data_IF_022732135172
#
_entry.id   IF_022732135172
#
_cell.length_a   1.000
_cell.length_b   1.000
_cell.length_c   1.000
_cell.angle_alpha   90.00
_cell.angle_beta   90.00
_cell.angle_gamma   90.00
#
_symmetry.space_group_name_H-M   'P 1'
#
loop_
_entity.id
_entity.type
_entity.pdbx_description
1 polymer ?
#
# COMPACT_ATOMS: atom_id res chain seq x y z
N UNK A 1 -63.08 -47.58 -7.49
CA UNK A 1 -61.47 -46.33 -6.99
C UNK A 1 -61.30 -45.47 -8.46
N UNK A 2 -61.38 -44.31 -7.87
CA UNK A 2 -61.49 -43.05 -9.10
C UNK A 2 -59.96 -42.86 -9.63
N UNK A 3 -60.09 -42.32 -10.92
CA UNK A 3 -58.60 -41.93 -11.32
C UNK A 3 -59.47 -40.00 -11.63
N UNK A 4 -59.14 -39.41 -10.52
CA UNK A 4 -59.40 -38.18 -10.85
C UNK A 4 -58.54 -37.87 -12.04
N UNK A 5 -59.56 -36.31 -12.66
CA UNK A 5 -60.02 -35.38 -13.43
C UNK A 5 -58.38 -35.11 -13.25
N UNK A 6 -57.41 -34.68 -14.36
CA UNK A 6 -56.27 -33.92 -14.47
C UNK A 6 -56.30 -33.66 -16.08
N UNK A 7 -57.44 -32.67 -15.82
CA UNK A 7 -57.52 -31.18 -17.23
C UNK A 7 -56.15 -30.28 -17.13
N UNK A 8 -55.08 -31.29 -17.05
CA UNK A 8 -53.92 -29.85 -17.18
C UNK A 8 -53.64 -29.12 -18.94
N UNK A 9 -54.70 -28.10 -18.99
CA UNK A 9 -54.62 -27.19 -19.62
C UNK A 9 -53.62 -26.43 -19.54
N UNK A 10 -52.31 -26.39 -20.78
CA UNK A 10 -51.21 -25.54 -20.09
C UNK A 10 -51.67 -24.56 -20.79
N UNK A 11 -51.45 -23.43 -20.47
CA UNK A 11 -50.92 -22.36 -21.46
C UNK A 11 -49.82 -22.22 -21.54
N UNK A 12 -49.40 -22.20 -22.34
CA UNK A 12 -47.95 -22.08 -22.86
C UNK A 12 -47.95 -20.49 -23.11
N UNK A 13 -47.59 -19.73 -22.28
CA UNK A 13 -47.01 -18.31 -22.24
C UNK A 13 -45.64 -18.18 -21.93
N UNK A 14 -45.39 -18.83 -22.80
CA UNK A 14 -43.82 -18.30 -22.75
C UNK A 14 -43.38 -16.88 -22.27
N UNK A 15 -43.45 -16.60 -21.12
CA UNK A 15 -42.63 -15.09 -20.66
C UNK A 15 -41.37 -15.31 -20.98
N UNK A 16 -41.43 -15.07 -21.71
CA UNK A 16 -40.45 -14.57 -22.55
C UNK A 16 -39.82 -12.98 -21.81
N UNK A 17 -38.99 -13.49 -20.81
CA UNK A 17 -38.36 -12.08 -20.17
C UNK A 17 -37.53 -11.57 -21.33
N UNK A 18 -38.28 -10.68 -21.97
CA UNK A 18 -37.37 -9.65 -22.99
C UNK A 18 -36.44 -8.84 -22.12
N UNK A 19 -35.22 -9.24 -21.98
CA UNK A 19 -33.94 -8.57 -21.19
C UNK A 19 -33.43 -7.33 -22.54
N UNK A 20 -34.67 -6.37 -22.30
CA UNK A 20 -34.07 -5.23 -22.95
C UNK A 20 -33.09 -4.94 -22.38
N UNK A 21 -32.04 -4.99 -23.25
CA UNK A 21 -30.34 -4.45 -22.93
C UNK A 21 -30.45 -3.35 -23.52
N UNK A 22 -30.48 -2.54 -21.96
CA UNK A 22 -29.93 -0.87 -22.40
C UNK A 22 -29.11 -0.80 -22.59
N UNK A 23 -28.79 -0.86 -23.93
CA UNK A 23 -27.40 -0.31 -24.20
C UNK A 23 -27.91 1.00 -24.64
N UNK A 24 -26.89 2.04 -23.81
CA UNK A 24 -26.81 3.06 -23.87
C UNK A 24 -26.83 4.07 -22.54
N UNK A 25 -26.69 3.62 -21.45
CA UNK A 25 -26.79 4.34 -20.34
C UNK A 25 -25.87 3.88 -19.41
N UNK A 26 -24.39 3.83 -19.56
CA UNK A 26 -23.69 3.75 -18.52
C UNK A 26 -23.88 4.74 -17.40
N UNK A 27 -24.57 4.56 -16.55
CA UNK A 27 -24.60 5.88 -15.56
C UNK A 27 -23.16 6.01 -14.98
N UNK A 28 -22.08 6.59 -15.02
CA UNK A 28 -20.98 6.49 -14.55
C UNK A 28 -20.95 6.23 -13.09
N UNK A 29 -21.20 5.04 -12.44
CA UNK A 29 -21.20 4.60 -11.12
C UNK A 29 -19.72 5.22 -10.74
N UNK A 30 -19.78 6.62 -10.25
CA UNK A 30 -18.24 7.64 -9.56
C UNK A 30 -18.50 6.39 -8.21
N UNK A 31 -17.73 5.09 -8.18
CA UNK A 31 -17.68 4.43 -6.68
C UNK A 31 -16.71 5.30 -6.23
N UNK A 32 -17.11 5.76 -5.20
CA UNK A 32 -16.68 6.22 -3.99
C UNK A 32 -14.98 5.69 -3.69
N UNK A 33 -14.03 6.06 -3.99
CA UNK A 33 -12.78 5.54 -3.20
C UNK A 33 -12.85 4.98 -1.82
N UNK A 34 -12.92 3.67 -1.62
CA UNK A 34 -12.93 3.07 -0.09
C UNK A 34 -11.93 3.67 0.56
N UNK A 35 -12.28 4.46 1.32
CA UNK A 35 -11.36 5.21 3.04
C UNK A 35 -10.67 4.12 3.54
N UNK A 36 -9.65 3.52 3.31
CA UNK A 36 -9.22 2.34 4.01
C UNK A 36 -8.50 3.03 5.31
N UNK A 37 -8.56 1.98 6.04
CA UNK A 37 -8.30 2.65 7.55
C UNK A 37 -7.05 2.52 7.69
N UNK A 38 -5.95 3.34 7.99
CA UNK A 38 -5.00 3.59 8.01
C UNK A 38 -4.30 3.00 9.90
N UNK A 39 -3.21 1.91 9.65
CA UNK A 39 -2.98 1.17 10.64
C UNK A 39 -1.75 1.98 10.68
N UNK A 40 -1.49 2.08 12.24
CA UNK A 40 -0.71 2.70 12.82
C UNK A 40 1.25 2.39 12.60
N UNK A 41 1.84 2.90 12.91
CA UNK A 41 3.28 2.13 12.72
C UNK A 41 3.81 1.29 13.75
N UNK A 42 3.30 1.73 14.86
CA UNK A 42 3.48 0.93 16.36
C UNK A 42 2.62 0.14 16.34
N UNK A 43 1.35 -0.61 15.61
CA UNK A 43 0.36 -1.95 15.56
C UNK A 43 1.49 -2.70 14.31
N UNK A 44 2.01 -2.15 13.94
CA UNK A 44 2.74 -2.85 12.38
C UNK A 44 3.89 -3.75 13.22
N UNK A 45 4.80 -2.91 14.25
CA UNK A 45 6.14 -3.37 14.57
C UNK A 45 5.37 -4.36 15.73
N UNK A 46 4.53 -3.99 16.26
CA UNK A 46 4.37 -5.10 17.20
C UNK A 46 4.09 -6.58 16.53
N UNK A 47 2.90 -6.33 15.84
CA UNK A 47 2.55 -7.73 14.83
C UNK A 47 3.63 -8.21 14.27
N UNK A 48 5.02 -7.91 13.87
CA UNK A 48 6.11 -7.87 13.25
C UNK A 48 6.55 -8.54 14.43
N UNK A 49 6.94 -7.89 15.23
CA UNK A 49 7.65 -8.84 16.53
C UNK A 49 7.30 -9.60 17.38
N UNK A 50 5.62 -9.98 16.96
CA UNK A 50 5.08 -11.36 17.54
C UNK A 50 4.85 -12.85 16.66
N UNK A 51 5.71 -12.29 15.14
CA UNK A 51 5.32 -13.33 14.49
C UNK A 51 6.50 -13.38 14.55
N UNK A 52 7.53 -12.83 13.84
CA UNK A 52 9.02 -12.94 13.35
C UNK A 52 10.08 -13.12 14.61
N UNK A 53 9.66 -12.29 15.95
CA UNK A 53 10.66 -12.56 17.49
C UNK A 53 9.90 -13.79 18.30
N UNK A 54 8.80 -13.81 18.40
CA UNK A 54 8.32 -14.41 19.42
C UNK A 54 7.55 -15.98 18.71
N UNK A 55 8.28 -15.79 17.60
CA UNK A 55 7.48 -16.93 16.65
C UNK A 55 5.80 -17.22 16.50
N UNK A 56 4.76 -16.70 17.16
CA UNK A 56 3.72 -16.66 17.15
C UNK A 56 2.82 -17.30 15.95
N UNK A 57 2.04 -17.80 15.96
CA UNK A 57 0.89 -17.84 14.80
C UNK A 57 0.11 -16.12 14.12
N UNK A 58 0.35 -16.32 13.12
CA UNK A 58 -0.42 -14.81 12.50
C UNK A 58 -1.61 -14.81 13.19
N UNK A 59 -2.55 -15.65 13.50
CA UNK A 59 -3.96 -15.77 13.72
C UNK A 59 -3.78 -15.11 15.56
N UNK A 60 -3.32 -15.72 15.96
CA UNK A 60 -2.77 -15.53 17.41
C UNK A 60 -2.30 -13.70 17.59
N UNK A 61 -1.44 -13.43 16.51
CA UNK A 61 -0.67 -12.20 16.63
C UNK A 61 -1.37 -11.36 16.15
N UNK A 62 -2.31 -11.07 15.06
CA UNK A 62 -3.87 -10.65 15.04
C UNK A 62 -4.77 -10.30 15.33
N UNK A 63 -5.42 -11.40 16.82
CA UNK A 63 -6.44 -10.95 17.61
C UNK A 63 -4.75 -10.20 18.90
N UNK A 64 -3.92 -10.18 19.17
CA UNK A 64 -3.69 -9.29 20.13
C UNK A 64 -3.22 -8.09 19.65
N UNK A 65 -3.19 -7.71 18.38
CA UNK A 65 -3.09 -6.69 17.59
C UNK A 65 -4.30 -5.70 17.55
N UNK A 66 -5.45 -6.12 17.64
CA UNK A 66 -6.80 -5.89 16.97
C UNK A 66 -6.73 -6.13 15.59
N UNK A 67 -6.27 -6.59 14.77
CA UNK A 67 -6.54 -6.52 13.51
C UNK A 67 -7.19 -8.20 12.86
N UNK A 68 -7.53 -7.79 11.65
CA UNK A 68 -8.14 -8.52 10.70
C UNK A 68 -7.01 -9.65 9.91
N UNK A 69 -6.62 -10.80 10.26
CA UNK A 69 -6.51 -11.33 9.41
C UNK A 69 -5.84 -11.46 8.34
N UNK A 70 -6.68 -11.20 7.59
CA UNK A 70 -6.29 -10.27 5.83
C UNK A 70 -5.54 -9.64 6.13
N UNK A 71 -5.79 -8.42 7.05
CA UNK A 71 -4.72 -7.39 6.84
C UNK A 71 -3.56 -7.61 7.88
N UNK A 72 -2.93 -8.60 8.76
CA UNK A 72 -1.92 -8.79 9.20
C UNK A 72 -1.55 -9.73 8.36
N UNK A 73 -1.75 -10.87 7.41
CA UNK A 73 -1.57 -11.72 6.74
C UNK A 73 -0.53 -10.65 5.15
N UNK A 74 -1.51 -9.70 4.74
CA UNK A 74 -0.86 -8.32 4.03
C UNK A 74 0.16 -7.67 4.68
N UNK A 75 0.33 -7.17 5.42
CA UNK A 75 1.62 -6.50 6.03
C UNK A 75 2.26 -7.34 6.14
N UNK A 76 2.48 -8.72 6.80
CA UNK A 76 3.52 -9.39 6.93
C UNK A 76 4.39 -9.42 5.52
N UNK A 77 3.24 -9.59 4.11
CA UNK A 77 3.41 -10.08 2.82
C UNK A 77 4.55 -8.59 1.74
N UNK A 78 4.26 -7.60 2.60
CA UNK A 78 4.37 -6.51 2.28
C UNK A 78 6.04 -5.66 2.42
N UNK A 79 5.77 -6.50 4.08
CA UNK A 79 7.18 -6.64 4.67
C UNK A 79 8.34 -7.33 3.84
N UNK A 80 7.84 -8.95 3.60
CA UNK A 80 9.34 -9.77 2.73
C UNK A 80 9.22 -9.08 1.11
N UNK A 81 8.33 -9.06 0.94
CA UNK A 81 8.08 -8.62 -0.88
C UNK A 81 8.70 -7.00 -0.66
N UNK A 82 8.97 -6.05 0.42
CA UNK A 82 9.30 -4.80 0.18
C UNK A 82 10.64 -4.65 -1.13
N UNK A 83 10.46 -4.18 -1.96
CA UNK A 83 11.79 -3.67 -2.86
C UNK A 83 12.54 -3.03 -1.90
N UNK A 84 14.12 -3.18 -1.54
CA UNK A 84 14.97 -2.49 -0.78
C UNK A 84 14.85 -0.94 -1.28
N UNK A 85 14.51 -0.46 0.20
CA UNK A 85 14.22 1.19 -0.23
C UNK A 85 15.49 1.21 -0.76
N UNK A 86 15.43 1.72 -1.97
CA UNK A 86 16.63 2.92 -2.52
C UNK A 86 16.96 3.47 -1.44
N UNK A 87 18.05 3.54 -0.90
CA UNK A 87 18.62 4.58 -0.39
C UNK A 87 18.62 5.72 -0.78
N UNK A 88 17.55 6.69 -0.59
CA UNK A 88 17.60 8.28 -1.45
C UNK A 88 18.51 8.88 -2.03
N UNK A 89 19.48 8.25 -3.20
CA UNK A 89 19.64 8.93 -3.75
C UNK A 89 19.07 10.10 -4.33
N UNK A 90 18.53 11.60 -3.44
CA UNK A 90 18.00 12.42 -4.14
C UNK A 90 19.14 12.70 -4.94
N UNK A 91 18.76 12.52 -6.60
CA UNK A 91 19.17 13.00 -7.49
C UNK A 91 19.02 14.98 -7.09
N UNK A 92 20.41 15.03 -6.85
CA UNK A 92 20.52 16.65 -6.39
C UNK A 92 20.27 17.50 -7.78
N UNK A 93 19.99 18.01 -8.34
CA UNK A 93 19.21 18.89 -9.63
C UNK A 93 20.77 19.24 -10.14
N UNK A 94 20.41 18.41 -11.06
CA UNK A 94 22.08 19.20 -11.96
C UNK A 94 22.51 21.13 -11.87
N UNK A 95 21.60 21.44 -10.88
CA UNK A 95 21.45 23.38 -11.30
C UNK A 95 22.14 23.94 -10.03
N UNK A 96 22.14 22.92 -8.99
CA UNK A 96 23.47 23.61 -7.79
C UNK A 96 24.28 22.78 -7.74
N UNK A 97 25.62 23.04 -7.88
CA UNK A 97 26.75 22.25 -7.79
C UNK A 97 26.73 22.71 -6.38
N UNK A 98 27.04 21.06 -5.47
CA UNK A 98 26.95 21.20 -3.81
C UNK A 98 28.55 21.92 -3.91
N UNK A 99 27.93 23.26 -2.77
CA UNK A 99 29.31 23.95 -2.41
C UNK A 99 29.55 23.25 -1.11
N UNK A 100 31.04 22.66 -0.79
CA UNK A 100 31.50 21.98 0.08
C UNK A 100 32.46 23.03 0.95
N UNK A 101 31.65 23.64 1.97
CA UNK A 101 32.86 24.74 2.22
C UNK A 101 33.52 23.88 3.67
N UNK A 102 34.79 23.98 3.53
CA UNK A 102 35.89 23.45 4.79
C UNK A 102 36.60 24.76 5.12
N UNK A 103 36.35 24.59 6.61
CA UNK A 103 36.45 26.05 7.90
C UNK A 103 37.75 25.12 8.71
N UNK A 104 38.96 26.20 8.72
CA UNK A 104 40.09 24.95 9.47
C UNK A 104 39.59 26.37 10.94
N UNK A 105 39.12 25.83 12.33
CA UNK A 105 39.85 26.78 13.48
C UNK A 105 40.77 26.12 14.07
N UNK A 106 41.55 27.13 14.75
CA UNK A 106 42.49 26.57 15.73
C UNK A 106 42.13 27.53 17.20
N UNK A 107 41.46 27.22 18.28
CA UNK A 107 41.79 28.11 19.76
C UNK A 107 40.11 28.62 19.90
N UNK A 108 39.51 28.61 18.35
CA UNK A 108 38.10 29.13 18.24
C UNK A 108 38.36 30.28 17.12
N UNK A 109 39.20 30.56 16.88
CA UNK A 109 39.82 31.29 15.40
C UNK A 109 39.57 30.84 14.02
N UNK A 110 38.43 31.52 13.19
CA UNK A 110 38.84 30.76 11.85
C UNK A 110 40.36 31.40 10.96
N UNK A 111 41.06 30.26 10.41
CA UNK A 111 41.99 30.44 9.60
C UNK A 111 42.07 30.33 8.20
N UNK A 112 41.26 29.47 8.51
CA UNK A 112 40.76 29.35 6.59
C UNK A 112 39.69 28.39 6.20
N UNK A 113 39.21 29.26 5.13
CA UNK A 113 37.94 28.74 4.36
C UNK A 113 37.93 28.58 3.34
N UNK A 114 37.54 27.51 2.53
CA UNK A 114 37.47 26.91 1.02
C UNK A 114 37.00 26.39 0.64
N UNK A 115 36.17 25.73 -0.48
CA UNK A 115 35.79 25.02 -1.25
C UNK A 115 36.07 24.20 -1.26
N UNK A 116 35.76 22.81 -0.82
CA UNK A 116 36.68 21.66 -0.75
C UNK A 116 36.68 20.95 -2.59
N UNK A 117 35.16 21.05 -3.20
CA UNK A 117 35.56 20.76 -4.52
C UNK A 117 36.26 21.63 -5.05
N UNK A 118 36.56 22.93 -5.52
CA UNK A 118 36.92 24.44 -6.28
C UNK A 118 38.69 23.15 -5.78
N UNK A 119 39.08 23.76 -4.71
CA UNK A 119 40.45 23.10 -4.65
C UNK A 119 41.02 21.95 -5.00
N UNK A 120 40.31 20.89 -5.02
CA UNK A 120 40.99 19.44 -5.45
C UNK A 120 40.97 19.50 -6.71
N UNK A 121 39.85 20.36 -7.56
CA UNK A 121 40.85 20.56 -9.08
C UNK A 121 41.70 21.69 -9.58
N UNK A 122 42.26 22.43 -8.74
CA UNK A 122 43.32 23.53 -8.67
C UNK A 122 44.81 22.43 -8.05
N UNK A 123 44.55 21.27 -7.30
CA UNK A 123 46.28 20.34 -7.48
C UNK A 123 46.58 19.71 -8.75
#
# INVERSE_FOLDING_TARGET
MNFDDASLSSPHTFRVKTRQQLKGIQHSIKKSKRKYCHISPEIKQQLISLVLDKKLRIKDAAIICNLNYSTAKTILYTLRHRPPKQAGFKQYSSKSKPILMMKTLIKGTLINEYDFYSHLNSI
#
